data_IF_891425539948
#
_entry.id   IF_891425539948
#
_cell.length_a   1.000
_cell.length_b   1.000
_cell.length_c   1.000
_cell.angle_alpha   90.00
_cell.angle_beta   90.00
_cell.angle_gamma   90.00
#
_symmetry.space_group_name_H-M   'P 1'
#
loop_
_entity.id
_entity.type
_entity.pdbx_description
1 polymer ?
#
# COMPACT_ATOMS: atom_id res chain seq x y z
N UNK A 1 36.80 2.91 -9.98
CA UNK A 1 35.30 3.12 -10.41
C UNK A 1 35.15 4.57 -10.16
N UNK A 2 34.33 5.89 -10.63
CA UNK A 2 34.65 6.93 -10.94
C UNK A 2 34.03 7.41 -9.61
N UNK A 3 34.15 8.80 -8.92
CA UNK A 3 33.94 9.63 -7.88
C UNK A 3 32.47 9.78 -7.95
N UNK A 4 32.12 10.06 -9.18
CA UNK A 4 30.84 10.25 -9.98
C UNK A 4 29.69 9.07 -9.53
N UNK A 5 30.38 7.61 -9.70
CA UNK A 5 29.35 6.56 -9.44
C UNK A 5 28.84 6.66 -7.67
N UNK A 6 30.35 6.83 -6.90
CA UNK A 6 29.99 6.28 -5.42
C UNK A 6 29.23 7.56 -4.77
N UNK A 7 29.09 9.14 -5.77
CA UNK A 7 28.81 10.00 -5.23
C UNK A 7 26.78 9.92 -5.41
N UNK A 8 26.67 8.99 -6.48
CA UNK A 8 25.15 8.61 -6.43
C UNK A 8 24.71 7.77 -6.26
N UNK A 9 25.57 6.48 -5.70
CA UNK A 9 25.14 5.26 -4.46
C UNK A 9 24.68 6.20 -3.20
N UNK A 10 25.70 7.14 -2.71
CA UNK A 10 25.83 7.35 -1.58
C UNK A 10 24.52 8.36 -1.40
N UNK A 11 23.99 9.07 -2.39
CA UNK A 11 22.22 9.72 -2.82
C UNK A 11 21.67 9.01 -2.33
N UNK A 12 21.53 7.51 -3.61
CA UNK A 12 20.72 6.99 -3.15
C UNK A 12 19.84 6.09 -2.13
N UNK A 13 21.17 5.80 -1.13
CA UNK A 13 21.33 5.33 -0.24
C UNK A 13 20.75 6.16 0.52
N UNK A 14 21.04 7.39 0.81
CA UNK A 14 20.11 8.59 1.88
C UNK A 14 19.24 8.64 1.56
N UNK A 15 18.08 8.95 0.34
CA UNK A 15 16.63 8.78 -0.18
C UNK A 15 16.16 7.35 0.30
N UNK A 16 16.89 6.48 0.08
CA UNK A 16 16.30 5.38 0.89
C UNK A 16 16.14 5.14 2.48
N UNK A 17 16.97 5.47 3.06
CA UNK A 17 16.88 5.58 4.34
C UNK A 17 15.76 6.30 5.12
N UNK A 18 16.43 7.98 4.23
CA UNK A 18 14.96 9.00 4.52
C UNK A 18 13.71 8.30 4.46
N UNK A 19 13.33 7.34 3.10
CA UNK A 19 11.95 6.99 2.78
C UNK A 19 11.98 5.79 4.03
N UNK A 20 12.33 5.13 4.34
CA UNK A 20 12.92 3.75 5.64
C UNK A 20 12.04 4.51 6.96
N UNK A 21 13.02 5.68 7.30
CA UNK A 21 12.46 6.67 8.66
C UNK A 21 11.62 7.05 8.17
N UNK A 22 11.04 8.19 7.13
CA UNK A 22 9.25 8.31 7.20
C UNK A 22 8.25 7.19 7.50
N UNK A 23 8.37 6.07 6.90
CA UNK A 23 7.46 4.97 6.94
C UNK A 23 7.60 4.28 8.38
N UNK A 24 9.22 4.39 8.82
CA UNK A 24 8.92 3.45 10.57
C UNK A 24 8.45 4.83 10.93
N UNK A 25 8.16 6.26 11.15
CA UNK A 25 7.71 6.80 11.89
C UNK A 25 6.18 7.03 11.81
N UNK A 26 5.91 6.92 10.64
CA UNK A 26 4.52 6.50 10.21
C UNK A 26 3.43 5.36 10.88
N UNK A 27 3.96 4.64 11.04
CA UNK A 27 3.57 3.29 11.14
C UNK A 27 3.69 3.21 12.73
N UNK A 28 4.76 3.93 13.81
CA UNK A 28 4.42 4.10 14.98
C UNK A 28 3.12 4.86 15.32
N UNK A 29 2.99 5.94 14.56
CA UNK A 29 2.31 6.86 14.83
C UNK A 29 0.66 6.47 14.72
N UNK A 30 0.28 5.59 14.02
CA UNK A 30 -0.64 4.86 13.90
C UNK A 30 -1.02 3.65 14.45
N UNK A 31 0.10 3.18 15.10
CA UNK A 31 0.28 1.67 15.89
C UNK A 31 -0.24 1.07 14.82
N UNK A 32 0.11 0.87 13.97
CA UNK A 32 0.29 -0.28 12.98
C UNK A 32 0.82 -1.72 13.10
N UNK A 33 -0.06 -2.95 12.81
CA UNK A 33 0.46 -4.03 13.56
C UNK A 33 0.65 -4.58 11.97
N UNK A 34 1.63 -5.76 12.03
CA UNK A 34 2.54 -6.57 11.00
C UNK A 34 1.57 -7.57 11.26
N UNK A 35 0.31 -7.67 9.63
CA UNK A 35 -0.45 -8.61 9.42
C UNK A 35 0.27 -9.18 7.61
N UNK A 36 0.81 -10.43 7.79
CA UNK A 36 0.99 -11.33 6.41
C UNK A 36 -0.46 -11.99 5.43
N UNK A 37 -0.28 -11.58 4.74
CA UNK A 37 -1.19 -12.61 3.76
C UNK A 37 -0.41 -13.31 2.65
N UNK A 38 -0.59 -14.19 1.60
CA UNK A 38 -0.59 -14.48 0.69
C UNK A 38 -1.13 -13.82 -0.65
N UNK A 39 -0.72 -12.95 -1.89
CA UNK A 39 -1.23 -12.50 -3.17
C UNK A 39 -1.20 -13.12 -4.16
N UNK A 40 -2.09 -12.78 -5.02
CA UNK A 40 -2.09 -13.56 -7.04
C UNK A 40 -1.20 -12.12 -7.24
N UNK A 41 -0.43 -12.76 -8.27
CA UNK A 41 0.41 -11.72 -9.02
C UNK A 41 -0.53 -10.48 -9.66
N UNK A 42 -1.21 -10.56 -10.17
CA UNK A 42 -2.21 -9.09 -10.11
C UNK A 42 -2.10 -7.89 -8.91
N UNK A 43 -2.39 -8.46 -8.10
CA UNK A 43 -2.88 -7.68 -6.79
C UNK A 43 -1.50 -6.67 -6.60
N UNK A 44 -0.52 -6.93 -6.57
CA UNK A 44 0.76 -6.20 -6.54
C UNK A 44 0.57 -4.51 -7.86
N UNK A 45 0.02 -5.10 -8.58
CA UNK A 45 -0.15 -4.26 -9.61
C UNK A 45 -1.20 -3.32 -9.41
N UNK A 46 -2.59 -4.31 -9.34
CA UNK A 46 -3.71 -3.19 -8.63
C UNK A 46 -3.41 -2.37 -7.60
N UNK A 47 -3.00 -2.85 -6.24
CA UNK A 47 -2.17 -2.18 -5.05
C UNK A 47 -1.54 -0.72 -5.73
N UNK A 48 -0.10 -0.58 -6.80
CA UNK A 48 0.02 0.57 -7.03
C UNK A 48 -0.86 1.46 -7.85
N UNK A 49 -1.87 0.53 -8.63
CA UNK A 49 -2.67 1.58 -9.49
C UNK A 49 -3.64 2.62 -7.85
N UNK A 50 -3.83 1.89 -7.16
CA UNK A 50 -4.69 2.61 -5.68
C UNK A 50 -3.70 3.30 -5.30
N UNK A 51 -2.59 3.47 -4.93
CA UNK A 51 -1.50 4.52 -4.37
C UNK A 51 -1.29 5.65 -5.14
N UNK A 52 -1.57 5.40 -6.58
CA UNK A 52 -1.45 6.14 -7.83
C UNK A 52 -2.77 7.03 -7.88
N UNK A 53 -3.07 6.57 -7.49
CA UNK A 53 -4.73 6.96 -7.57
C UNK A 53 -5.14 8.05 -6.29
N UNK A 54 -4.88 7.51 -5.32
CA UNK A 54 -4.91 7.81 -3.67
C UNK A 54 -4.28 8.66 -3.53
N UNK A 55 -2.95 9.24 -4.40
CA UNK A 55 -2.08 9.74 -3.56
C UNK A 55 -0.81 9.44 -2.90
N UNK A 56 -1.32 7.73 -2.31
CA UNK A 56 -1.11 7.38 -0.87
C UNK A 56 0.77 6.98 -1.43
N UNK A 57 1.49 7.28 -0.80
CA UNK A 57 3.29 7.23 -0.75
C UNK A 57 3.37 5.32 0.03
N UNK A 58 2.14 5.06 0.81
CA UNK A 58 2.44 3.63 1.64
C UNK A 58 1.80 2.73 1.29
N UNK A 59 1.81 1.76 0.93
CA UNK A 59 1.00 0.39 0.35
C UNK A 59 0.06 -0.13 1.37
N UNK A 60 0.78 0.32 2.84
CA UNK A 60 0.03 -0.51 4.13
C UNK A 60 -0.93 0.05 3.77
N UNK A 61 -0.66 1.73 3.68
CA UNK A 61 -2.31 2.81 4.15
C UNK A 61 -3.14 2.56 3.05
N UNK A 62 -3.07 2.30 1.75
CA UNK A 62 -3.41 2.03 0.93
C UNK A 62 -4.97 0.49 0.97
N UNK A 63 -4.27 -0.64 1.39
CA UNK A 63 -5.02 -1.80 2.22
C UNK A 63 -5.47 -1.55 2.97
N UNK A 64 -4.94 -0.69 3.90
CA UNK A 64 -5.58 -0.11 5.26
C UNK A 64 -7.24 0.49 4.77
N UNK A 65 -7.17 1.65 4.22
CA UNK A 65 -7.92 2.17 3.79
C UNK A 65 -8.96 1.10 2.87
N UNK A 66 -8.84 0.85 2.01
CA UNK A 66 -9.20 -0.56 1.19
C UNK A 66 -10.59 -1.49 2.20
N UNK A 67 -9.57 -2.10 3.14
CA UNK A 67 -10.20 -3.12 3.80
C UNK A 67 -11.29 -2.34 4.86
N UNK A 68 -11.02 -1.22 5.52
CA UNK A 68 -11.99 -0.35 6.22
C UNK A 68 -12.82 0.06 5.31
N UNK A 69 -12.98 0.21 4.47
CA UNK A 69 -14.23 0.63 3.13
C UNK A 69 -15.19 -0.51 3.17
N UNK A 70 -14.32 -1.59 2.93
CA UNK A 70 -14.80 -2.76 2.36
C UNK A 70 -15.82 -3.31 3.51
N UNK A 71 -15.33 -3.55 4.76
CA UNK A 71 -15.77 -3.56 6.28
C UNK A 71 -16.71 -2.88 6.60
N UNK A 72 -16.74 -1.04 6.09
CA UNK A 72 -18.11 -0.66 6.19
C UNK A 72 -19.33 -0.74 5.31
N UNK A 73 -18.82 -1.06 4.16
CA UNK A 73 -19.73 -1.75 2.95
C UNK A 73 -20.88 -2.55 3.90
N UNK A 74 -19.76 -3.91 4.00
CA UNK A 74 -20.21 -5.48 4.57
C UNK A 74 -21.32 -5.16 5.56
N UNK A 75 -21.15 -4.19 6.85
CA UNK A 75 -21.77 -4.10 7.43
C UNK A 75 -23.04 -2.71 7.62
N UNK A 76 -23.24 -2.10 6.67
CA UNK A 76 -24.35 -0.93 5.99
C UNK A 76 -25.13 -1.25 4.89
N UNK A 77 -24.80 -2.47 4.01
CA UNK A 77 -24.88 -2.52 3.09
C UNK A 77 -24.67 -4.33 2.46
N UNK A 78 -24.65 -5.60 3.05
CA UNK A 78 -24.24 -6.61 2.74
C UNK A 78 -24.16 -7.36 1.15
N UNK A 79 -25.47 -6.59 0.54
CA UNK A 79 -26.19 -6.80 -0.59
C UNK A 79 -24.84 -6.33 -1.97
N UNK A 80 -24.09 -4.95 -1.63
CA UNK A 80 -23.22 -4.32 -2.48
C UNK A 80 -21.87 -4.61 -1.98
N UNK A 81 -21.95 -5.03 -0.65
CA UNK A 81 -21.02 -6.03 -0.29
C UNK A 81 -20.60 -7.90 -1.20
N UNK A 82 -21.45 -7.93 -1.29
CA UNK A 82 -21.33 -9.42 -1.87
C UNK A 82 -21.35 -9.04 -3.01
N UNK A 83 -21.81 -8.17 -4.26
CA UNK A 83 -21.73 -7.91 -5.72
C UNK A 83 -20.49 -7.48 -5.48
N UNK A 84 -19.67 -6.67 -5.08
CA UNK A 84 -18.21 -5.78 -5.12
C UNK A 84 -17.29 -6.98 -4.88
N UNK A 85 -17.45 -8.44 -4.05
CA UNK A 85 -17.05 -9.49 -4.47
C UNK A 85 -17.38 -10.38 -5.15
N UNK A 86 -18.00 -10.29 -6.28
CA UNK A 86 -18.42 -11.04 -6.95
C UNK A 86 -17.32 -11.39 -8.13
N UNK A 87 -16.30 -12.35 -7.88
CA UNK A 87 -14.93 -12.83 -8.63
C UNK A 87 -15.49 -12.79 -10.50
N UNK A 88 -17.59 -12.67 -10.59
CA UNK A 88 -17.65 -12.35 -12.05
C UNK A 88 -17.93 -10.90 -12.53
N UNK A 89 -17.74 -9.95 -11.43
CA UNK A 89 -17.52 -8.99 -11.84
C UNK A 89 -17.06 -8.03 -12.61
N UNK A 90 -17.27 -7.75 -13.87
CA UNK A 90 -16.33 -6.98 -14.59
C UNK A 90 -15.27 -6.05 -14.24
N UNK A 91 -14.88 -5.53 -13.41
CA UNK A 91 -14.48 -4.48 -12.65
C UNK A 91 -12.69 -4.15 -13.24
#
# INVERSE_FOLDING_TARGET
MSTRDDKIRRQDALRQQAKRDREAAHRAAVGAERTSFITYRSTRDDLEQMQQVAGIEERDEAITLAIRYMAGLARRDPEAYLAAMDPRNPV
#
